data_IF_875497895698
#
_entry.id   IF_875497895698
#
_cell.length_a   1.000
_cell.length_b   1.000
_cell.length_c   1.000
_cell.angle_alpha   90.00
_cell.angle_beta   90.00
_cell.angle_gamma   90.00
#
_symmetry.space_group_name_H-M   'P 1'
#
loop_
_entity.id
_entity.type
_entity.pdbx_description
1 polymer ?
#
# COMPACT_ATOMS: atom_id res chain seq x y z
N UNK A 1 -4.15 -8.51 -0.39
CA UNK A 1 -5.50 -9.21 0.01
C UNK A 1 -5.93 -7.76 1.14
N UNK A 2 -7.10 -7.48 1.20
CA UNK A 2 -7.87 -6.68 2.11
C UNK A 2 -9.11 -7.34 2.58
N UNK A 3 -9.52 -7.63 3.57
CA UNK A 3 -10.85 -7.98 4.44
C UNK A 3 -11.63 -7.05 4.59
N UNK A 4 -12.82 -6.65 4.05
CA UNK A 4 -13.44 -6.11 4.30
C UNK A 4 -14.75 -6.37 4.32
N UNK A 5 -16.09 -5.69 5.27
CA UNK A 5 -17.66 -5.82 4.95
C UNK A 5 -18.14 -5.03 4.37
N UNK A 6 -17.54 -3.91 4.24
CA UNK A 6 -18.29 -2.05 3.54
C UNK A 6 -18.03 -2.33 2.10
N UNK A 7 -19.22 -2.42 1.49
CA UNK A 7 -19.47 -2.44 0.11
C UNK A 7 -18.66 -0.98 -0.26
N UNK A 8 -17.41 -0.77 -0.54
CA UNK A 8 -17.07 0.39 -1.47
C UNK A 8 -16.41 0.02 -2.32
N UNK A 9 -15.83 -0.63 -3.59
CA UNK A 9 -15.42 -0.88 -4.51
C UNK A 9 -14.37 0.14 -5.00
N UNK A 10 -15.08 1.04 -5.20
CA UNK A 10 -14.10 2.30 -5.58
C UNK A 10 -13.26 2.76 -4.45
N UNK A 11 -13.56 3.06 -3.62
CA UNK A 11 -12.61 3.63 -2.60
C UNK A 11 -11.50 2.13 -2.23
N UNK A 12 -12.14 1.36 -2.51
CA UNK A 12 -10.85 -0.16 -2.33
C UNK A 12 -10.00 -0.25 -3.51
N UNK A 13 -10.66 0.30 -4.48
CA UNK A 13 -9.85 -0.09 -5.44
C UNK A 13 -8.72 0.89 -5.69
N UNK A 14 -9.11 2.55 -5.35
CA UNK A 14 -8.20 3.59 -5.63
C UNK A 14 -7.20 3.37 -4.57
N UNK A 15 -7.46 2.87 -3.14
CA UNK A 15 -6.26 1.98 -2.00
C UNK A 15 -5.71 1.41 -2.85
N UNK A 16 -6.04 0.12 -3.19
CA UNK A 16 -5.27 -1.02 -3.77
C UNK A 16 -3.93 -0.34 -4.71
N UNK A 17 -4.58 0.75 -6.06
CA UNK A 17 -4.05 1.31 -6.57
C UNK A 17 -2.77 2.39 -6.06
N UNK A 18 -3.15 2.95 -5.39
CA UNK A 18 -2.03 4.10 -4.38
C UNK A 18 -0.91 3.42 -4.12
N UNK A 19 -1.41 2.06 -2.76
CA UNK A 19 -0.56 1.28 -2.45
C UNK A 19 0.41 0.48 -3.15
N UNK A 20 0.02 -0.51 -4.17
CA UNK A 20 0.73 -0.47 -5.55
C UNK A 20 1.40 0.01 -5.91
N UNK A 21 1.43 1.38 -6.41
CA UNK A 21 2.50 2.52 -6.90
C UNK A 21 3.69 2.59 -5.89
N UNK A 22 2.96 2.64 -4.64
CA UNK A 22 3.99 2.96 -3.53
C UNK A 22 4.67 1.95 -3.24
N UNK A 23 4.10 0.21 -3.77
CA UNK A 23 5.34 -1.17 -3.50
C UNK A 23 6.22 -1.04 -4.57
N UNK A 24 5.66 -0.32 -5.69
CA UNK A 24 7.08 -0.49 -6.87
C UNK A 24 7.85 0.53 -6.86
N UNK A 25 7.34 1.36 -5.96
CA UNK A 25 8.65 2.69 -5.86
C UNK A 25 9.76 1.92 -4.72
N UNK A 26 9.01 0.92 -3.70
CA UNK A 26 10.11 0.24 -2.95
C UNK A 26 10.89 -0.39 -3.38
N UNK A 27 10.48 -1.16 -4.74
CA UNK A 27 11.33 -2.16 -5.53
C UNK A 27 12.24 -2.05 -6.36
N UNK A 28 11.94 -0.24 -6.82
CA UNK A 28 12.57 -0.08 -7.16
C UNK A 28 14.54 0.60 -6.41
N UNK A 29 14.27 0.49 -5.74
CA UNK A 29 14.97 0.88 -4.42
C UNK A 29 16.52 -0.31 -4.74
N UNK A 30 17.81 -0.11 -4.98
CA UNK A 30 18.43 -0.74 -5.32
C UNK A 30 19.27 -1.56 -4.39
N UNK A 31 18.79 -1.19 -2.92
CA UNK A 31 18.81 -1.25 -1.68
C UNK A 31 18.09 -2.48 -1.18
N UNK A 32 16.56 -2.60 -1.69
CA UNK A 32 15.64 -3.24 -1.40
C UNK A 32 15.99 -4.76 -1.87
N UNK A 33 15.81 -5.73 -0.82
CA UNK A 33 15.87 -6.84 -0.83
C UNK A 33 15.02 -7.68 -2.00
N UNK A 34 14.76 -7.99 -3.12
CA UNK A 34 12.94 -8.55 -3.85
C UNK A 34 13.08 -9.91 -3.02
N UNK A 35 11.58 -10.09 -2.43
CA UNK A 35 11.22 -11.35 -1.52
C UNK A 35 11.48 -10.78 0.10
N UNK A 36 12.21 -9.55 -0.01
CA UNK A 36 12.26 -9.11 1.80
C UNK A 36 11.08 -8.83 2.27
N UNK A 37 11.11 -8.61 3.45
CA UNK A 37 9.91 -7.50 3.94
C UNK A 37 10.33 -6.35 4.03
N UNK A 38 8.64 -5.45 3.53
CA UNK A 38 8.92 -4.08 3.64
C UNK A 38 9.37 -3.84 5.05
N UNK A 39 10.26 -3.18 5.57
CA UNK A 39 10.41 -2.38 7.17
C UNK A 39 10.72 -1.19 7.18
N UNK A 40 9.99 -0.06 6.19
CA UNK A 40 10.19 1.06 5.84
C UNK A 40 9.18 1.79 6.88
N UNK A 41 9.27 2.78 7.69
CA UNK A 41 8.37 3.40 8.46
C UNK A 41 7.35 4.56 7.38
N UNK A 42 8.08 5.50 6.37
CA UNK A 42 7.64 6.21 5.79
C UNK A 42 6.38 5.00 5.12
N UNK A 43 6.90 4.16 4.24
CA UNK A 43 6.17 3.36 3.75
C UNK A 43 4.97 3.07 4.64
N UNK A 44 4.86 2.43 5.87
CA UNK A 44 3.99 2.63 6.82
C UNK A 44 3.02 3.78 6.75
N UNK A 45 3.45 4.81 7.38
CA UNK A 45 3.12 6.17 7.86
C UNK A 45 2.20 6.58 6.30
N UNK A 46 2.19 6.48 4.35
CA UNK A 46 1.96 6.47 3.65
C UNK A 46 0.63 5.22 3.73
N UNK A 47 0.65 4.10 3.98
CA UNK A 47 -0.17 3.10 3.62
C UNK A 47 -1.59 3.14 5.08
N UNK A 48 -1.21 3.86 5.85
CA UNK A 48 -1.95 4.28 6.96
C UNK A 48 -2.82 5.70 6.32
N UNK A 49 -2.34 6.85 6.06
CA UNK A 49 -2.96 7.04 5.41
C UNK A 49 -3.94 7.34 4.35
N UNK A 50 -3.48 6.01 3.27
CA UNK A 50 -3.98 6.33 2.11
C UNK A 50 -5.50 5.40 2.93
N UNK A 51 -5.06 4.66 3.91
CA UNK A 51 -6.14 3.54 4.35
C UNK A 51 -7.40 4.31 4.92
N UNK A 52 -6.93 5.61 5.80
CA UNK A 52 -7.64 6.63 6.36
C UNK A 52 -8.56 7.37 5.03
N UNK A 53 -8.10 7.20 3.86
CA UNK A 53 -8.88 8.10 3.02
C UNK A 53 -9.69 7.31 2.21
N UNK A 54 -9.48 6.15 2.30
CA UNK A 54 -10.27 5.26 0.51
C UNK A 54 -10.95 4.22 1.60
N UNK A 55 -10.88 3.54 2.77
CA UNK A 55 -11.06 2.33 3.12
C UNK A 55 -12.41 2.93 4.16
#
# INVERSE_FOLDING_TARGET
MLLHDSRNEDGIKSFFQEVHELYIKILQNPLYLPGSRITSSHFDTKVRALARKYL
#
